data_IF_344550833900
#
_entry.id   IF_344550833900
#
_cell.length_a   1.000
_cell.length_b   1.000
_cell.length_c   1.000
_cell.angle_alpha   90.00
_cell.angle_beta   90.00
_cell.angle_gamma   90.00
#
_symmetry.space_group_name_H-M   'P 1'
#
loop_
_entity.id
_entity.type
_entity.pdbx_description
1 polymer ?
#
# COMPACT_ATOMS: atom_id res chain seq x y z
N UNK A 1 10.62 -33.33 8.26
CA UNK A 1 9.94 -32.45 8.36
C UNK A 1 8.07 -32.35 7.71
N UNK A 2 7.31 -31.47 8.46
CA UNK A 2 5.99 -31.38 7.91
C UNK A 2 6.09 -30.66 6.77
N UNK A 3 5.91 -30.88 6.17
CA UNK A 3 5.22 -29.92 4.83
C UNK A 3 3.75 -28.91 5.26
N UNK A 4 4.76 -27.63 4.92
CA UNK A 4 3.87 -26.62 5.50
C UNK A 4 3.20 -25.85 4.00
N UNK A 5 2.99 -26.62 2.74
CA UNK A 5 2.60 -25.60 1.97
C UNK A 5 1.01 -25.53 2.07
N UNK A 6 -0.01 -24.60 1.85
CA UNK A 6 -1.42 -24.70 2.03
C UNK A 6 -2.13 -23.90 0.59
N UNK A 7 -3.03 -23.45 0.64
CA UNK A 7 -4.26 -23.47 -0.44
C UNK A 7 -5.26 -22.03 0.55
N UNK A 8 -4.73 -20.86 0.30
CA UNK A 8 -5.75 -19.98 0.76
C UNK A 8 -6.48 -18.97 -0.16
N UNK A 9 -7.74 -18.55 -0.13
CA UNK A 9 -8.32 -17.79 -1.25
C UNK A 9 -7.90 -18.18 -2.76
N UNK A 10 -7.61 -19.12 -3.15
CA UNK A 10 -7.26 -20.01 -4.24
C UNK A 10 -5.83 -19.49 -4.98
N UNK A 11 -5.31 -18.97 -4.11
CA UNK A 11 -3.60 -18.85 -4.00
C UNK A 11 -2.67 -20.28 -3.29
N UNK A 12 -1.39 -20.92 -4.12
CA UNK A 12 -0.92 -21.97 -3.12
C UNK A 12 0.37 -21.03 -3.36
N UNK A 13 0.37 -21.76 -1.50
CA UNK A 13 1.44 -20.92 -0.36
C UNK A 13 2.58 -21.89 -0.05
N UNK A 14 3.91 -21.23 -0.56
CA UNK A 14 4.94 -22.35 -0.28
C UNK A 14 4.46 -22.92 1.66
N UNK A 15 3.97 -22.00 2.51
CA UNK A 15 3.73 -22.00 3.58
C UNK A 15 2.92 -21.00 4.12
N UNK A 16 2.22 -21.10 5.50
CA UNK A 16 0.79 -20.67 6.15
C UNK A 16 1.30 -19.08 6.47
N UNK A 17 2.43 -18.59 6.18
CA UNK A 17 2.89 -17.03 7.10
C UNK A 17 2.72 -16.17 5.79
N UNK A 18 1.50 -15.11 6.45
CA UNK A 18 1.06 -14.00 5.90
C UNK A 18 1.48 -12.41 6.47
N UNK A 19 2.34 -11.75 5.91
CA UNK A 19 2.65 -10.55 6.84
C UNK A 19 1.23 -9.36 6.36
N UNK A 20 1.18 -9.26 7.57
CA UNK A 20 -0.33 -8.18 7.60
C UNK A 20 0.06 -6.93 7.43
N UNK A 21 -1.02 -6.02 6.97
CA UNK A 21 -0.66 -4.75 6.86
C UNK A 21 -0.06 -4.31 8.21
N UNK A 22 1.65 -3.53 7.56
CA UNK A 22 2.19 -2.43 8.31
C UNK A 22 3.30 -1.65 7.66
N UNK A 23 3.64 -1.33 8.41
CA UNK A 23 5.26 -0.82 7.79
C UNK A 23 6.16 -1.05 6.68
N UNK A 24 6.05 -2.59 7.08
CA UNK A 24 6.76 -3.47 6.80
C UNK A 24 5.94 -3.80 5.20
N UNK A 25 5.16 -3.76 5.14
CA UNK A 25 4.38 -3.85 3.33
C UNK A 25 4.09 -2.76 2.84
N UNK A 26 4.96 -1.20 3.04
CA UNK A 26 4.31 -0.20 2.43
C UNK A 26 5.43 0.49 1.56
N UNK A 27 6.29 -0.45 1.17
CA UNK A 27 7.76 -0.23 -0.26
C UNK A 27 7.80 -1.76 -0.45
N UNK A 28 8.17 -1.41 -2.10
CA UNK A 28 9.12 -2.30 -2.65
C UNK A 28 10.13 -3.68 -2.19
N UNK A 29 10.94 -2.43 -1.65
CA UNK A 29 12.45 -3.24 -0.98
C UNK A 29 11.70 -4.00 -0.01
N UNK A 30 11.49 -3.72 1.20
CA UNK A 30 10.91 -4.31 2.29
C UNK A 30 9.90 -5.54 1.94
N UNK A 31 8.96 -5.35 0.84
CA UNK A 31 8.29 -6.53 0.38
C UNK A 31 9.40 -7.41 -0.04
N UNK A 32 10.26 -7.25 -1.06
CA UNK A 32 11.37 -8.24 -1.26
C UNK A 32 11.87 -8.48 -0.18
N UNK A 33 12.53 -8.21 0.98
CA UNK A 33 12.91 -8.57 1.77
C UNK A 33 12.29 -9.51 2.91
N UNK A 34 10.64 -9.46 3.06
CA UNK A 34 9.86 -10.10 3.50
C UNK A 34 10.01 -11.69 2.69
N UNK A 35 9.54 -11.82 1.52
CA UNK A 35 9.71 -12.61 0.29
C UNK A 35 11.02 -13.60 0.21
N UNK A 36 12.05 -12.90 0.46
CA UNK A 36 13.41 -13.25 0.81
C UNK A 36 13.79 -14.14 2.33
N UNK A 37 12.91 -13.39 2.76
CA UNK A 37 12.55 -14.43 4.44
C UNK A 37 11.62 -15.46 4.61
N UNK A 38 11.32 -15.94 3.71
CA UNK A 38 10.02 -17.34 3.78
C UNK A 38 8.55 -16.59 3.90
N UNK A 39 8.15 -15.45 3.68
CA UNK A 39 6.68 -15.31 3.75
C UNK A 39 6.63 -15.71 2.32
N UNK A 40 5.07 -16.34 2.33
CA UNK A 40 4.35 -16.62 1.56
C UNK A 40 3.20 -16.13 0.56
N UNK A 41 3.06 -14.99 1.52
CA UNK A 41 2.08 -13.57 1.03
C UNK A 41 2.32 -12.04 1.58
N UNK A 42 2.39 -11.52 1.42
CA UNK A 42 1.73 -10.04 1.91
C UNK A 42 0.51 -9.53 1.61
N UNK A 43 0.36 -8.46 3.21
CA UNK A 43 -1.04 -8.02 2.63
C UNK A 43 -0.49 -6.41 2.58
N UNK A 44 -0.52 -5.62 1.74
CA UNK A 44 -0.43 -4.06 1.79
C UNK A 44 -0.36 -3.38 2.54
N UNK A 45 0.44 -2.04 2.74
CA UNK A 45 0.03 -1.21 3.75
C UNK A 45 -1.61 -0.29 3.46
N UNK A 46 -2.40 -0.27 4.06
CA UNK A 46 -3.60 0.37 4.12
C UNK A 46 -3.61 1.68 3.53
N UNK A 47 -4.39 2.20 2.53
CA UNK A 47 -4.59 3.59 2.26
C UNK A 47 -5.93 4.07 2.77
N UNK A 48 -5.88 4.86 3.17
CA UNK A 48 -7.07 5.65 4.14
C UNK A 48 -7.14 6.54 3.79
N UNK A 49 -8.90 7.00 3.53
CA UNK A 49 -9.44 8.23 2.81
C UNK A 49 -9.31 9.68 4.40
N UNK A 50 -9.01 9.19 5.71
CA UNK A 50 -8.68 10.08 6.32
C UNK A 50 -7.55 10.66 6.59
N UNK A 51 -6.38 9.85 6.01
CA UNK A 51 -5.15 10.30 6.43
C UNK A 51 -4.92 11.30 4.65
N UNK A 52 -5.79 10.76 3.71
CA UNK A 52 -5.13 11.81 2.50
C UNK A 52 -6.04 13.37 2.82
N UNK A 53 -7.75 13.04 3.36
CA UNK A 53 -8.11 14.31 3.53
C UNK A 53 -6.83 15.25 4.72
N UNK A 54 -6.28 14.70 5.70
CA UNK A 54 -5.90 14.89 6.86
C UNK A 54 -4.62 15.67 6.27
N UNK A 55 -3.75 14.93 5.32
CA UNK A 55 -2.80 15.72 4.36
C UNK A 55 -3.30 16.89 3.50
N UNK A 56 -4.37 16.95 2.56
CA UNK A 56 -4.43 17.83 2.09
C UNK A 56 -4.83 19.44 3.21
N UNK A 57 -5.44 18.53 4.26
CA UNK A 57 -5.87 20.51 5.01
C UNK A 57 -4.69 20.32 5.64
N UNK A 58 -4.09 19.81 5.65
CA UNK A 58 -2.58 20.21 6.49
C UNK A 58 -1.72 21.02 5.39
N UNK A 59 -1.69 20.84 3.98
CA UNK A 59 -1.34 21.78 3.15
C UNK A 59 -2.11 22.85 2.62
N UNK A 60 -3.68 22.85 3.15
CA UNK A 60 -4.42 24.12 2.91
C UNK A 60 -3.67 25.62 3.21
N UNK A 61 -3.54 26.42 2.20
CA UNK A 61 -2.78 27.76 2.39
C UNK A 61 -4.52 28.35 2.18
N UNK A 62 -4.37 29.65 3.08
CA UNK A 62 -5.89 30.88 3.25
C UNK A 62 -5.43 31.10 1.57
N UNK A 63 -6.03 30.99 0.89
CA UNK A 63 -6.46 31.93 -0.48
C UNK A 63 -7.64 32.34 -1.32
N UNK A 64 -7.17 33.58 -0.91
CA UNK A 64 -8.43 34.48 -2.36
C UNK A 64 -8.94 33.48 -3.18
N UNK A 65 -8.55 32.52 -3.75
CA UNK A 65 -9.23 31.72 -4.68
C UNK A 65 -10.40 30.63 -4.10
N UNK A 66 -11.79 30.56 -4.37
CA UNK A 66 -12.68 29.94 -4.03
C UNK A 66 -12.31 28.57 -4.19
N UNK A 67 -11.78 27.72 -5.64
CA UNK A 67 -11.42 27.06 -5.55
C UNK A 67 -10.20 26.12 -5.24
N UNK A 68 -8.74 26.86 -4.98
CA UNK A 68 -7.92 26.05 -4.95
C UNK A 68 -8.33 25.60 -3.70
N UNK A 69 -8.94 25.48 -2.35
CA UNK A 69 -9.12 24.11 -1.76
C UNK A 69 -9.13 22.85 -1.99
N UNK A 70 -10.53 22.72 -3.32
CA UNK A 70 -10.88 21.44 -3.52
C UNK A 70 -9.94 21.42 -5.04
N UNK A 71 -9.30 22.02 -5.63
CA UNK A 71 -8.22 21.77 -6.82
C UNK A 71 -7.32 20.93 -5.50
N UNK A 72 -6.77 21.24 -4.71
CA UNK A 72 -5.33 20.76 -3.82
C UNK A 72 -5.93 19.23 -3.06
N UNK A 73 -6.98 19.19 -2.66
CA UNK A 73 -7.64 18.20 -1.84
C UNK A 73 -7.83 16.63 -3.54
N UNK A 74 -8.44 17.38 -4.76
CA UNK A 74 -8.24 16.13 -5.46
C UNK A 74 -6.79 15.96 -5.95
N UNK A 75 -6.21 17.00 -6.34
CA UNK A 75 -4.41 16.97 -6.08
C UNK A 75 -3.53 15.59 -5.47
N UNK A 76 -4.09 16.26 -4.27
CA UNK A 76 -3.29 15.09 -2.58
C UNK A 76 -4.02 13.74 -3.31
N UNK A 77 -5.40 13.67 -3.27
CA UNK A 77 -6.09 12.46 -3.37
C UNK A 77 -5.77 11.47 -4.87
N UNK A 78 -5.16 12.33 -5.62
CA UNK A 78 -5.24 11.48 -7.25
C UNK A 78 -3.70 11.22 -7.07
N UNK A 79 -2.20 11.92 -6.31
CA UNK A 79 -1.46 11.69 -6.42
C UNK A 79 -1.35 10.34 -5.65
N UNK A 80 -2.16 10.35 -4.81
CA UNK A 80 -1.69 9.08 -3.09
C UNK A 80 -2.60 7.81 -3.69
N UNK A 81 -3.73 8.16 -4.56
CA UNK A 81 -4.23 6.52 -5.05
C UNK A 81 -2.97 6.03 -6.29
N UNK A 82 -2.56 6.64 -7.48
CA UNK A 82 -1.84 6.88 -8.16
C UNK A 82 -0.15 6.03 -7.04
N UNK A 83 0.50 6.68 -6.22
CA UNK A 83 1.34 5.58 -5.61
C UNK A 83 1.00 4.48 -5.20
N UNK A 84 -0.31 4.16 -4.38
CA UNK A 84 -0.60 3.22 -4.36
C UNK A 84 -0.89 1.84 -5.14
N UNK A 85 -1.55 2.62 -6.64
CA UNK A 85 -1.44 1.50 -8.15
C UNK A 85 0.20 1.46 -8.30
N UNK A 86 0.76 2.01 -8.09
CA UNK A 86 2.03 2.24 -8.61
C UNK A 86 2.52 0.95 -7.36
N UNK A 87 2.47 1.17 -6.40
CA UNK A 87 2.97 -0.20 -5.46
C UNK A 87 2.03 -1.22 -5.65
N UNK A 88 1.31 -1.22 -5.93
CA UNK A 88 0.55 -3.07 -6.13
C UNK A 88 1.39 -2.97 -7.75
N UNK A 89 1.24 -2.11 -8.46
CA UNK A 89 1.73 -3.09 -10.16
C UNK A 89 3.35 -3.74 -9.86
N UNK A 90 4.14 -2.51 -9.09
CA UNK A 90 5.91 -2.74 -8.93
C UNK A 90 5.61 -4.31 -7.98
N UNK A 91 5.30 -4.43 -7.16
CA UNK A 91 4.90 -5.42 -6.03
C UNK A 91 4.71 -6.52 -6.90
N UNK A 92 3.63 -6.65 -7.62
CA UNK A 92 3.15 -7.87 -8.79
C UNK A 92 4.44 -8.41 -9.72
N UNK A 93 4.85 -7.30 -10.42
CA UNK A 93 5.97 -7.63 -11.32
C UNK A 93 7.53 -8.01 -10.47
N UNK A 94 7.26 -7.69 -9.14
CA UNK A 94 8.71 -8.06 -8.64
C UNK A 94 9.32 -9.04 -7.64
N UNK A 95 7.60 -9.89 -7.60
CA UNK A 95 7.72 -10.63 -6.22
C UNK A 95 6.80 -11.99 -6.59
#
# INVERSE_FOLDING_TARGET
>A
MANLQTSYLGLNLKNPIVVSSSGLTSNLESIKKLEANGAAAVVLKSLFEEQILHEAGSMTVHSDYPEAEDYLKAYVTSNNVEKYLELITKAKESV
#
